data_IF_032370242031
#
_entry.id   IF_032370242031
#
_cell.length_a   1.000
_cell.length_b   1.000
_cell.length_c   1.000
_cell.angle_alpha   90.00
_cell.angle_beta   90.00
_cell.angle_gamma   90.00
#
_symmetry.space_group_name_H-M   'P 1'
#
loop_
_entity.id
_entity.type
_entity.pdbx_description
1 polymer ?
#
# COMPACT_ATOMS: atom_id res chain seq x y z
N UNK A 1 60.80 27.56 -10.56
CA UNK A 1 62.57 28.35 -10.83
C UNK A 1 62.11 29.32 -12.70
N UNK A 2 61.96 30.58 -12.86
CA UNK A 2 62.26 30.86 -14.25
C UNK A 2 63.59 31.04 -14.22
N UNK A 3 64.03 31.00 -16.01
CA UNK A 3 65.43 31.39 -16.19
C UNK A 3 64.93 32.99 -16.91
N UNK A 4 65.33 33.64 -16.78
CA UNK A 4 65.53 35.67 -17.19
C UNK A 4 66.00 35.48 -18.52
N UNK A 5 66.28 36.32 -19.72
CA UNK A 5 66.12 36.77 -21.14
C UNK A 5 67.28 37.21 -21.24
N UNK A 6 68.42 36.46 -22.58
CA UNK A 6 69.12 36.57 -22.72
C UNK A 6 69.32 37.20 -24.19
N UNK A 7 69.58 38.30 -24.74
CA UNK A 7 69.53 39.21 -26.01
C UNK A 7 70.51 38.75 -26.83
N UNK A 8 70.53 38.86 -28.13
CA UNK A 8 71.61 38.78 -29.34
C UNK A 8 70.96 38.13 -30.76
N UNK A 9 71.08 39.44 -31.59
CA UNK A 9 71.39 39.73 -32.92
C UNK A 9 71.08 38.54 -34.15
N UNK A 10 70.48 39.62 -35.09
CA UNK A 10 70.47 38.45 -36.22
C UNK A 10 71.31 38.28 -37.45
N UNK A 11 70.96 36.49 -37.53
CA UNK A 11 72.61 35.94 -38.38
C UNK A 11 71.22 35.51 -39.27
N UNK A 12 71.67 35.82 -40.98
CA UNK A 12 70.94 35.53 -42.23
C UNK A 12 71.81 34.33 -42.73
N UNK A 13 71.30 32.83 -42.53
CA UNK A 13 71.25 31.85 -43.22
C UNK A 13 70.75 30.89 -43.98
N UNK A 14 70.89 30.89 -45.52
CA UNK A 14 70.17 29.86 -46.22
C UNK A 14 70.61 29.21 -46.21
N UNK A 15 70.31 27.91 -45.69
CA UNK A 15 70.31 26.61 -45.36
C UNK A 15 69.30 25.56 -45.46
N UNK A 16 69.01 24.79 -46.73
CA UNK A 16 68.14 24.27 -46.92
C UNK A 16 68.71 22.70 -46.91
N UNK A 17 67.99 22.41 -45.43
CA UNK A 17 68.54 21.01 -44.38
C UNK A 17 67.30 20.05 -44.46
N UNK A 18 67.53 18.69 -44.68
CA UNK A 18 66.23 17.62 -44.66
C UNK A 18 65.13 18.06 -43.42
N UNK A 19 63.80 17.98 -43.88
CA UNK A 19 63.22 17.88 -42.67
C UNK A 19 63.39 16.85 -41.87
N UNK A 20 63.58 17.12 -40.43
CA UNK A 20 63.96 16.38 -39.28
C UNK A 20 62.56 15.71 -39.00
N UNK A 21 61.84 15.15 -39.30
CA UNK A 21 60.32 13.72 -38.81
C UNK A 21 60.95 14.01 -37.42
N UNK A 22 59.72 14.53 -36.80
CA UNK A 22 59.45 14.61 -35.57
C UNK A 22 58.96 13.25 -34.72
N UNK A 23 59.62 12.47 -34.19
CA UNK A 23 59.05 11.36 -33.95
C UNK A 23 58.06 11.76 -33.32
N UNK A 24 56.27 11.53 -33.03
CA UNK A 24 55.74 11.48 -31.87
C UNK A 24 55.85 10.46 -31.09
N UNK A 25 56.46 11.23 -29.81
CA UNK A 25 56.86 10.24 -28.77
C UNK A 25 55.64 9.67 -28.33
N UNK A 26 55.04 8.37 -27.72
CA UNK A 26 54.23 7.56 -27.57
C UNK A 26 54.04 8.18 -25.66
N UNK A 27 53.52 9.12 -25.37
CA UNK A 27 53.18 8.77 -23.86
C UNK A 27 53.09 7.36 -23.42
N UNK A 28 54.18 7.04 -22.54
CA UNK A 28 54.10 5.33 -21.84
C UNK A 28 53.14 5.66 -20.39
N UNK A 29 52.68 4.97 -19.61
CA UNK A 29 52.44 5.40 -18.46
C UNK A 29 53.15 4.87 -17.32
N UNK A 30 53.72 5.31 -16.56
CA UNK A 30 55.10 4.90 -15.95
C UNK A 30 54.51 3.85 -14.28
N UNK A 31 53.34 4.07 -14.16
CA UNK A 31 52.38 3.28 -13.40
C UNK A 31 51.61 2.12 -13.86
N UNK A 32 51.94 0.90 -13.81
CA UNK A 32 51.43 -0.52 -13.87
C UNK A 32 50.43 -0.90 -13.42
N UNK A 33 50.40 0.02 -11.68
CA UNK A 33 49.43 -0.66 -10.64
C UNK A 33 47.60 0.07 -11.06
N UNK A 34 46.78 -1.46 -10.53
CA UNK A 34 45.40 -0.88 -11.00
C UNK A 34 45.31 0.28 -10.14
N UNK A 35 44.03 0.74 -10.18
CA UNK A 35 43.45 1.81 -9.54
C UNK A 35 42.06 1.48 -9.40
N UNK A 36 41.00 2.10 -7.98
CA UNK A 36 39.50 2.06 -8.31
C UNK A 36 39.45 3.46 -8.30
N UNK A 37 38.18 3.52 -9.28
CA UNK A 37 37.39 4.70 -9.51
C UNK A 37 36.21 5.23 -8.78
N UNK A 38 35.68 6.43 -8.29
CA UNK A 38 34.62 6.85 -7.47
C UNK A 38 32.72 6.22 -8.19
N UNK A 39 33.58 5.61 -9.35
CA UNK A 39 32.08 4.56 -10.35
C UNK A 39 32.64 3.54 -9.92
N UNK A 40 33.00 3.01 -9.07
CA UNK A 40 33.38 1.22 -8.51
C UNK A 40 33.98 0.79 -9.54
N UNK A 41 34.34 1.52 -10.70
CA UNK A 41 35.36 0.39 -11.52
C UNK A 41 36.82 0.60 -11.24
N UNK A 42 37.36 -0.96 -11.84
CA UNK A 42 38.77 -0.90 -11.49
C UNK A 42 39.60 -0.78 -13.34
N UNK A 43 40.34 0.34 -12.99
CA UNK A 43 41.03 0.76 -14.27
C UNK A 43 42.87 0.08 -14.13
N UNK A 44 43.04 -0.62 -15.17
CA UNK A 44 44.67 -0.33 -14.92
C UNK A 44 45.66 -0.31 -14.26
N UNK A 45 45.09 1.10 -14.53
CA UNK A 45 45.88 1.97 -14.15
C UNK A 45 45.59 3.70 -14.23
N UNK A 46 46.65 4.80 -12.99
CA UNK A 46 45.77 5.98 -13.28
C UNK A 46 46.04 7.24 -13.90
N UNK A 47 46.24 6.08 -15.72
CA UNK A 47 46.65 6.64 -17.04
C UNK A 47 45.75 6.46 -17.25
N UNK A 48 44.62 5.08 -17.34
CA UNK A 48 43.62 5.10 -18.19
C UNK A 48 42.53 5.66 -17.67
N UNK A 49 42.63 6.18 -16.00
CA UNK A 49 41.82 6.56 -15.28
C UNK A 49 41.61 8.00 -16.15
N UNK A 50 42.71 8.71 -16.18
CA UNK A 50 42.78 10.27 -16.78
C UNK A 50 42.40 9.77 -18.02
N UNK A 51 42.48 9.03 -19.05
CA UNK A 51 41.66 8.79 -20.10
C UNK A 51 40.56 8.43 -20.30
N UNK A 52 40.01 7.92 -19.24
CA UNK A 52 38.79 8.19 -19.18
C UNK A 52 37.78 9.38 -18.79
N UNK A 53 38.61 10.21 -17.81
CA UNK A 53 37.90 11.57 -17.25
C UNK A 53 37.95 12.77 -18.78
N UNK A 54 39.31 12.91 -19.52
CA UNK A 54 39.30 13.46 -20.37
C UNK A 54 37.96 12.50 -21.51
N UNK A 55 37.81 11.54 -21.45
CA UNK A 55 36.52 11.61 -22.55
C UNK A 55 35.05 12.15 -21.56
N UNK A 56 35.16 11.66 -20.73
CA UNK A 56 33.78 12.56 -19.95
C UNK A 56 33.88 13.75 -20.07
N UNK A 57 35.05 14.63 -19.84
CA UNK A 57 34.86 16.13 -19.71
C UNK A 57 34.49 16.17 -21.30
N UNK A 58 35.02 15.90 -22.46
CA UNK A 58 34.44 16.13 -23.99
C UNK A 58 32.96 15.96 -23.98
N UNK A 59 32.25 15.02 -23.25
CA UNK A 59 30.91 14.75 -23.42
C UNK A 59 30.20 15.39 -21.92
N UNK A 60 30.96 16.39 -21.37
CA UNK A 60 29.72 17.39 -20.43
C UNK A 60 29.67 16.02 -19.51
N UNK A 61 29.96 14.95 -18.87
CA UNK A 61 29.68 14.06 -18.07
C UNK A 61 30.73 14.49 -16.46
N UNK A 62 30.46 13.99 -15.28
CA UNK A 62 31.65 14.19 -14.28
C UNK A 62 32.91 13.42 -14.22
N UNK A 63 33.82 13.52 -13.83
CA UNK A 63 34.71 12.61 -13.61
C UNK A 63 34.51 11.53 -13.19
N UNK A 64 35.26 10.88 -12.70
CA UNK A 64 35.55 9.73 -12.32
C UNK A 64 36.94 10.04 -10.94
N UNK A 65 36.25 10.19 -9.89
CA UNK A 65 37.41 10.36 -9.00
C UNK A 65 38.45 9.44 -8.19
N UNK A 66 39.47 9.06 -8.41
CA UNK A 66 40.37 8.28 -7.60
C UNK A 66 40.44 7.87 -5.90
N UNK A 67 39.86 6.86 -6.08
CA UNK A 67 39.27 6.12 -4.54
C UNK A 67 40.69 5.57 -3.98
N UNK A 68 41.63 4.64 -4.83
CA UNK A 68 42.34 3.83 -4.12
C UNK A 68 43.43 3.16 -4.87
N UNK A 69 44.50 2.44 -4.37
CA UNK A 69 45.25 2.29 -5.22
C UNK A 69 45.05 0.68 -5.30
N UNK A 70 45.12 -0.03 -6.39
CA UNK A 70 44.45 -1.73 -6.43
C UNK A 70 43.32 -1.65 -7.33
N UNK A 71 42.93 -2.80 -6.97
CA UNK A 71 41.47 -2.83 -7.59
C UNK A 71 40.41 -2.30 -7.21
N UNK A 72 39.30 -2.17 -7.71
CA UNK A 72 37.62 -1.72 -6.61
C UNK A 72 38.06 -2.71 -5.97
N UNK A 73 37.78 -2.94 -4.56
CA UNK A 73 37.48 -4.34 -3.64
C UNK A 73 36.02 -4.93 -4.13
N UNK A 74 35.79 -6.24 -4.61
CA UNK A 74 34.81 -6.91 -5.19
C UNK A 74 33.56 -6.80 -4.17
N UNK A 75 33.14 -5.46 -3.65
CA UNK A 75 32.17 -5.51 -2.61
C UNK A 75 31.16 -5.55 -3.33
N UNK A 76 30.49 -6.48 -4.07
CA UNK A 76 29.73 -6.62 -5.02
C UNK A 76 29.37 -8.44 -5.40
N UNK A 77 30.55 -8.71 -5.39
CA UNK A 77 30.49 -10.26 -5.61
C UNK A 77 31.75 -11.15 -5.16
N UNK A 78 31.72 -10.59 -3.37
CA UNK A 78 32.48 -11.42 -2.52
C UNK A 78 31.49 -12.42 -2.01
N UNK A 79 31.64 -13.61 -2.08
CA UNK A 79 30.50 -14.85 -1.63
C UNK A 79 31.00 -15.07 -0.11
N UNK A 80 32.14 -14.14 0.09
CA UNK A 80 32.17 -14.01 2.10
C UNK A 80 31.66 -12.43 2.59
N UNK A 81 31.06 -12.00 1.50
CA UNK A 81 30.90 -10.29 1.89
C UNK A 81 29.87 -10.41 2.99
N UNK A 82 30.43 -10.09 4.04
CA UNK A 82 28.77 -9.82 5.25
C UNK A 82 27.68 -9.24 4.91
N UNK A 83 27.65 -8.06 3.73
CA UNK A 83 26.62 -7.91 3.22
C UNK A 83 25.50 -8.84 2.26
N UNK A 84 26.47 -9.71 1.48
CA UNK A 84 25.66 -10.42 0.75
C UNK A 84 25.12 -11.93 1.79
N UNK A 85 25.89 -12.04 2.73
CA UNK A 85 25.84 -13.45 3.39
C UNK A 85 24.28 -12.68 4.38
N UNK A 86 24.64 -11.65 4.58
CA UNK A 86 23.07 -11.18 6.15
C UNK A 86 22.36 -10.59 5.42
N UNK A 87 22.19 -10.01 3.95
CA UNK A 87 21.42 -9.17 3.60
C UNK A 87 19.78 -9.72 3.08
N UNK A 88 19.62 -11.09 3.90
CA UNK A 88 18.87 -11.43 3.61
C UNK A 88 17.16 -11.19 3.58
N UNK A 89 16.91 -9.98 3.90
CA UNK A 89 16.26 -9.00 3.61
C UNK A 89 15.45 -8.80 2.39
N UNK A 90 16.78 -7.90 1.70
CA UNK A 90 16.59 -7.74 0.76
C UNK A 90 16.44 -8.82 -0.59
N UNK A 91 16.91 -9.71 -0.21
CA UNK A 91 16.75 -11.15 -1.16
C UNK A 91 14.92 -11.53 -0.83
N UNK A 92 14.46 -11.05 -0.23
CA UNK A 92 12.90 -11.45 0.43
C UNK A 92 12.24 -10.35 -0.55
N UNK A 93 12.87 -9.22 -0.52
CA UNK A 93 12.05 -8.06 -1.05
C UNK A 93 12.35 -7.83 -2.45
N UNK A 94 13.17 -8.37 -3.55
CA UNK A 94 13.61 -8.54 -4.36
C UNK A 94 12.55 -9.84 -4.74
N UNK A 95 12.81 -10.84 -4.28
CA UNK A 95 11.39 -11.61 -4.71
C UNK A 95 9.80 -11.53 -4.97
N UNK A 96 9.34 -10.55 -3.68
CA UNK A 96 8.29 -10.70 -3.76
C UNK A 96 7.58 -9.60 -3.94
N UNK A 97 8.65 -8.39 -4.55
CA UNK A 97 8.06 -6.80 -5.02
C UNK A 97 7.39 -6.81 -6.15
N UNK A 98 8.01 -7.82 -7.05
CA UNK A 98 7.29 -8.23 -8.88
C UNK A 98 5.75 -8.36 -8.37
N UNK A 99 5.13 -8.92 -7.22
CA UNK A 99 4.08 -9.34 -7.32
C UNK A 99 3.46 -8.47 -6.58
N UNK A 100 3.86 -7.46 -5.81
CA UNK A 100 3.31 -6.08 -5.20
C UNK A 100 2.76 -5.34 -5.88
N UNK A 101 1.78 -4.52 -5.27
CA UNK A 101 0.62 -3.60 -6.99
C UNK A 101 0.44 -1.89 -6.08
N UNK A 102 0.78 -0.99 -6.72
CA UNK A 102 0.18 -0.15 -6.17
C UNK A 102 -1.47 -0.30 -6.34
N UNK A 103 -2.75 0.56 -5.58
CA UNK A 103 -4.15 0.56 -6.17
C UNK A 103 -4.35 2.17 -5.83
N UNK A 104 -4.72 2.81 -6.65
CA UNK A 104 -5.21 4.16 -6.92
C UNK A 104 -7.07 4.27 -6.94
N UNK A 105 -7.53 4.91 -6.07
CA UNK A 105 -9.24 5.38 -5.75
C UNK A 105 -9.51 6.43 -6.62
N UNK A 106 -10.18 6.24 -7.67
CA UNK A 106 -10.77 8.03 -8.14
C UNK A 106 -12.02 7.84 -8.01
N UNK A 107 -12.71 9.21 -7.43
CA UNK A 107 -13.97 9.91 -7.56
C UNK A 107 -14.14 10.87 -9.12
N UNK A 108 -15.50 11.03 -9.80
CA UNK A 108 -15.99 11.90 -10.25
C UNK A 108 -16.07 12.81 -9.59
N UNK A 109 -15.65 14.17 -10.09
CA UNK A 109 -16.35 15.49 -9.68
C UNK A 109 -17.83 15.62 -10.32
N UNK A 110 -18.58 15.98 -8.83
CA UNK A 110 -19.74 16.06 -9.20
C UNK A 110 -19.94 17.38 -10.13
N UNK A 111 -19.34 18.29 -10.03
CA UNK A 111 -19.66 19.20 -10.72
C UNK A 111 -18.36 19.55 -12.05
N UNK A 112 -17.51 18.63 -12.32
CA UNK A 112 -16.42 18.95 -13.48
C UNK A 112 -16.22 16.94 -13.58
N UNK A 113 -16.71 16.78 -15.15
CA UNK A 113 -16.37 15.76 -15.27
C UNK A 113 -14.54 15.01 -15.17
N UNK A 114 -13.87 15.77 -14.35
CA UNK A 114 -12.52 15.44 -13.89
C UNK A 114 -12.55 14.36 -12.76
N UNK A 115 -12.13 13.23 -13.42
CA UNK A 115 -11.61 12.00 -12.01
C UNK A 115 -10.75 12.77 -11.34
N UNK A 116 -10.59 12.77 -9.58
CA UNK A 116 -9.59 13.08 -9.23
C UNK A 116 -9.11 11.39 -7.86
N UNK A 117 -8.04 11.49 -7.73
CA UNK A 117 -7.59 10.37 -7.29
C UNK A 117 -7.80 10.73 -5.83
N UNK A 118 -8.72 10.08 -4.88
CA UNK A 118 -9.09 10.26 -3.55
C UNK A 118 -8.51 9.24 -2.20
N UNK A 119 -7.68 8.26 -2.72
CA UNK A 119 -7.01 6.94 -1.96
C UNK A 119 -6.01 6.55 -2.11
N UNK A 120 -5.23 5.75 -1.55
CA UNK A 120 -3.92 5.01 -2.33
C UNK A 120 -4.12 4.05 -1.66
N UNK A 121 -3.85 2.81 -1.59
CA UNK A 121 -3.12 1.78 -0.66
C UNK A 121 -2.56 0.82 -1.75
N UNK A 122 -2.07 -0.05 -1.03
CA UNK A 122 -1.10 -1.56 -1.80
C UNK A 122 -1.85 -3.06 -1.40
N UNK A 123 -1.73 -4.10 -2.50
CA UNK A 123 -2.01 -5.03 -2.81
C UNK A 123 -1.04 -5.53 -2.92
N UNK A 124 -1.38 -7.01 -4.01
CA UNK A 124 -0.76 -8.19 -4.13
C UNK A 124 -1.58 -9.46 -4.62
N UNK A 125 -0.53 -9.98 -5.63
CA UNK A 125 -1.19 -10.76 -6.71
C UNK A 125 -1.32 -11.78 -6.23
N UNK A 126 -2.58 -13.01 -6.11
CA UNK A 126 -2.35 -14.13 -5.72
C UNK A 126 -2.73 -15.23 -6.86
N UNK A 127 -3.40 -14.73 -8.13
CA UNK A 127 -3.20 -15.23 -9.11
C UNK A 127 -2.60 -14.45 -10.36
N UNK A 128 -2.16 -16.03 -11.58
CA UNK A 128 -1.31 -15.27 -12.97
C UNK A 128 -2.46 -14.62 -13.58
N UNK A 129 -4.05 -14.67 -13.18
CA UNK A 129 -4.88 -14.10 -14.16
C UNK A 129 -5.35 -12.84 -13.88
N UNK A 130 -4.81 -12.25 -12.69
CA UNK A 130 -4.99 -11.03 -12.28
C UNK A 130 -5.36 -11.01 -10.95
N UNK A 131 -6.33 -12.06 -9.84
CA UNK A 131 -6.32 -12.04 -9.41
C UNK A 131 -5.34 -11.17 -7.46
N UNK A 132 -6.22 -10.16 -7.00
CA UNK A 132 -5.44 -9.22 -6.12
C UNK A 132 -5.72 -9.33 -4.80
N UNK A 133 -5.62 -9.14 -3.90
CA UNK A 133 -5.57 -9.40 -2.29
C UNK A 133 -5.34 -7.99 -1.73
N UNK A 134 -6.25 -7.56 -1.26
CA UNK A 134 -6.35 -5.84 -0.42
C UNK A 134 -6.61 -6.12 0.54
N UNK A 135 -6.70 -4.81 1.62
CA UNK A 135 -8.44 -4.38 2.34
C UNK A 135 -9.16 -3.95 2.08
N UNK A 136 -10.52 -3.94 2.65
CA UNK A 136 -11.81 -3.56 2.23
C UNK A 136 -11.72 -2.68 2.40
N UNK A 137 -10.94 -1.63 3.71
CA UNK A 137 -10.94 0.07 3.48
C UNK A 137 -10.70 0.55 2.44
N UNK A 138 -9.72 0.04 1.61
CA UNK A 138 -8.49 0.46 0.28
C UNK A 138 -9.74 0.64 -0.39
N UNK A 139 -10.69 0.17 -0.77
CA UNK A 139 -11.69 -0.06 -2.48
C UNK A 139 -13.03 0.45 -1.79
N UNK A 140 -13.36 0.47 -0.61
CA UNK A 140 -15.00 0.62 -0.14
C UNK A 140 -15.37 2.12 -0.80
N UNK A 141 -16.36 2.30 -1.00
CA UNK A 141 -16.98 3.72 -1.23
C UNK A 141 -16.64 4.07 -2.65
N UNK A 142 -16.94 2.59 -4.09
CA UNK A 142 -17.55 3.08 -4.95
C UNK A 142 -17.02 3.66 -5.79
N UNK A 143 -15.41 3.61 -5.78
CA UNK A 143 -14.62 4.34 -7.17
C UNK A 143 -14.46 3.63 -7.79
N UNK A 144 -13.98 4.39 -9.29
CA UNK A 144 -13.04 3.53 -9.90
C UNK A 144 -11.76 2.73 -9.06
N UNK A 145 -11.57 1.92 -9.35
CA UNK A 145 -10.47 1.10 -9.05
C UNK A 145 -9.24 0.95 -10.12
N UNK A 146 -8.12 1.82 -9.64
CA UNK A 146 -6.94 1.40 -10.73
C UNK A 146 -5.42 0.64 -10.11
N UNK A 147 -5.50 -0.45 -10.81
CA UNK A 147 -4.21 -0.82 -10.42
C UNK A 147 -3.13 -0.62 -11.02
N UNK A 148 -1.84 -0.37 -10.58
CA UNK A 148 -0.47 -0.08 -11.32
C UNK A 148 0.37 -1.36 -10.70
N UNK A 149 1.36 -1.92 -11.57
CA UNK A 149 1.99 -2.70 -11.51
C UNK A 149 3.30 -1.99 -11.74
N UNK A 150 4.25 -3.16 -10.76
CA UNK A 150 5.95 -2.11 -11.24
C UNK A 150 6.35 -2.04 -12.15
N UNK A 151 6.09 -2.68 -13.27
CA UNK A 151 5.82 -2.53 -14.70
C UNK A 151 5.83 -0.68 -15.08
N UNK A 152 4.98 -0.17 -14.13
CA UNK A 152 4.04 1.12 -14.98
C UNK A 152 2.98 0.53 -15.42
N UNK A 153 3.00 -0.57 -15.90
CA UNK A 153 1.21 -1.05 -16.58
C UNK A 153 0.07 -0.82 -15.73
N UNK A 154 -0.83 0.15 -16.22
CA UNK A 154 -1.88 0.12 -14.99
C UNK A 154 -3.75 -0.09 -15.66
N UNK A 155 -4.13 -0.98 -15.11
CA UNK A 155 -5.39 -1.27 -15.16
C UNK A 155 -6.16 -0.92 -14.70
N UNK A 156 -7.43 -1.14 -14.80
CA UNK A 156 -9.02 -0.94 -14.20
C UNK A 156 -9.21 -2.42 -13.60
N UNK A 157 -9.24 -2.03 -11.97
CA UNK A 157 -9.96 -3.58 -11.71
C UNK A 157 -11.30 -3.21 -11.13
N UNK A 158 -11.92 -4.58 -11.45
CA UNK A 158 -13.15 -5.00 -10.57
C UNK A 158 -13.39 -5.95 -9.78
N UNK A 159 -14.07 -5.09 -8.33
CA UNK A 159 -13.97 -5.78 -6.74
C UNK A 159 -14.89 -7.00 -7.80
N UNK A 160 -14.21 -7.93 -6.94
CA UNK A 160 -15.03 -9.13 -7.26
C UNK A 160 -15.21 -9.86 -5.94
N UNK A 161 -15.06 -9.64 -4.63
CA UNK A 161 -16.21 -9.93 -3.60
C UNK A 161 -15.07 -8.88 -2.07
N UNK A 162 -16.07 -8.83 -1.24
CA UNK A 162 -15.60 -7.90 0.00
C UNK A 162 -15.89 -8.51 1.32
N UNK A 163 -14.87 -8.67 2.04
CA UNK A 163 -15.34 -9.24 3.82
C UNK A 163 -15.27 -7.62 4.18
N UNK A 164 -16.06 -7.19 4.95
CA UNK A 164 -15.82 -5.77 5.51
C UNK A 164 -15.72 -6.15 6.89
N UNK A 165 -15.97 -7.28 7.56
CA UNK A 165 -15.32 -7.98 9.23
C UNK A 165 -14.39 -7.72 9.04
N UNK A 166 -13.67 -8.83 8.12
CA UNK A 166 -12.14 -9.22 7.81
C UNK A 166 -11.40 -8.26 7.52
N UNK A 167 -12.29 -7.16 7.36
CA UNK A 167 -11.31 -6.25 6.11
C UNK A 167 -10.54 -6.58 4.68
N UNK A 168 -11.01 -7.42 4.10
CA UNK A 168 -10.03 -8.04 3.65
C UNK A 168 -11.59 -7.68 1.69
N UNK A 169 -10.51 -7.62 0.80
CA UNK A 169 -11.21 -7.75 -0.53
C UNK A 169 -10.41 -8.65 -1.75
N UNK A 170 -11.10 -8.96 -2.57
CA UNK A 170 -10.55 -9.37 -3.72
C UNK A 170 -11.18 -8.42 -4.59
N UNK A 171 -9.69 -8.56 -5.66
CA UNK A 171 -10.21 -7.10 -7.10
C UNK A 171 -9.55 -8.09 -8.40
N UNK A 172 -9.92 -7.62 -9.60
CA UNK A 172 -9.64 -8.45 -10.70
C UNK A 172 -9.06 -7.68 -11.99
N UNK A 173 -8.24 -7.64 -12.14
CA UNK A 173 -7.34 -7.13 -13.29
C UNK A 173 -7.45 -8.11 -14.73
N UNK A 174 -7.87 -7.43 -15.78
CA UNK A 174 -8.10 -7.84 -17.00
C UNK A 174 -6.63 -7.56 -17.72
N UNK A 175 -5.68 -8.48 -17.99
CA UNK A 175 -4.28 -8.64 -18.46
C UNK A 175 -4.03 -9.91 -19.48
N UNK A 176 -3.30 -9.38 -20.49
CA UNK A 176 -2.75 -10.32 -21.22
C UNK A 176 -1.64 -10.82 -21.09
N UNK A 177 -0.81 -10.83 -20.54
CA UNK A 177 0.26 -11.37 -20.01
C UNK A 177 0.01 -11.87 -18.29
N UNK A 178 0.85 -12.98 -17.98
CA UNK A 178 0.63 -14.25 -16.90
C UNK A 178 1.53 -12.68 -15.79
N UNK A 179 0.92 -13.14 -14.71
CA UNK A 179 1.43 -11.95 -13.70
C UNK A 179 1.98 -13.02 -12.44
N UNK A 180 3.30 -12.60 -12.04
CA UNK A 180 4.28 -12.83 -10.88
C UNK A 180 3.11 -12.95 -9.67
N UNK A 181 3.01 -14.34 -8.75
CA UNK A 181 1.91 -14.28 -7.89
C UNK A 181 3.07 -14.60 -6.24
N UNK A 182 2.51 -14.15 -5.24
CA UNK A 182 2.30 -14.61 -4.35
C UNK A 182 2.05 -15.42 -3.62
N UNK A 183 2.95 -16.85 -3.17
CA UNK A 183 1.94 -17.30 -2.48
C UNK A 183 1.83 -17.48 -1.10
N UNK A 184 0.15 -18.03 -0.42
CA UNK A 184 -0.03 -17.20 0.92
C UNK A 184 0.67 -19.03 1.69
N UNK A 185 1.59 -18.74 2.61
CA UNK A 185 1.82 -19.35 3.91
C UNK A 185 0.63 -19.71 4.78
N UNK A 186 1.27 -20.24 6.20
CA UNK A 186 0.27 -20.64 7.00
C UNK A 186 0.72 -19.92 8.48
N UNK A 187 -0.23 -18.93 8.55
CA UNK A 187 -0.39 -18.42 9.62
C UNK A 187 -0.42 -18.70 11.24
N UNK A 188 -1.16 -20.02 11.02
CA UNK A 188 -1.02 -20.32 12.38
C UNK A 188 0.59 -21.45 12.90
N UNK A 189 1.29 -21.71 12.00
CA UNK A 189 2.49 -21.86 12.24
C UNK A 189 3.60 -20.85 12.60
N UNK A 190 3.23 -19.80 12.45
CA UNK A 190 4.00 -18.42 13.28
C UNK A 190 4.27 -18.64 14.67
N UNK A 191 5.54 -17.80 14.84
CA UNK A 191 6.40 -18.18 16.27
C UNK A 191 6.06 -16.52 16.32
N UNK A 192 6.46 -15.84 17.77
CA UNK A 192 6.66 -15.17 18.30
C UNK A 192 8.40 -15.27 18.26
N UNK A 193 9.10 -13.80 17.51
CA UNK A 193 10.35 -13.55 17.46
C UNK A 193 10.53 -14.12 15.97
N UNK A 194 9.59 -14.70 15.32
CA UNK A 194 10.21 -14.83 14.16
C UNK A 194 9.92 -13.54 13.23
N UNK A 195 10.87 -13.26 12.03
CA UNK A 195 11.49 -12.16 11.06
C UNK A 195 10.36 -12.18 10.35
N UNK A 196 9.53 -10.81 10.01
CA UNK A 196 8.90 -10.53 9.05
C UNK A 196 9.14 -9.31 7.91
N UNK A 197 8.53 -9.02 6.98
CA UNK A 197 8.66 -8.03 5.91
C UNK A 197 7.35 -7.61 5.65
N UNK A 198 7.37 -6.14 6.02
CA UNK A 198 5.83 -5.27 5.60
C UNK A 198 6.46 -4.58 4.14
N UNK A 199 5.51 -4.99 3.11
CA UNK A 199 6.03 -3.97 2.07
C UNK A 199 4.68 -4.11 1.50
N UNK A 200 4.96 -2.32 0.86
CA UNK A 200 3.54 -1.80 0.05
C UNK A 200 3.97 -0.91 -1.20
N UNK A 201 3.07 -0.21 -2.13
CA UNK A 201 3.47 0.59 -2.98
C UNK A 201 2.64 1.79 -3.11
N UNK A 202 3.05 2.36 -1.82
CA UNK A 202 2.34 3.94 -1.62
C UNK A 202 2.38 4.96 -2.54
N UNK A 203 3.17 4.52 -3.44
CA UNK A 203 3.50 5.57 -5.07
C UNK A 203 3.86 5.02 -5.91
N UNK A 204 3.49 4.90 -7.02
CA UNK A 204 3.61 4.20 -8.39
C UNK A 204 5.34 4.04 -8.46
N UNK A 205 5.79 2.88 -8.72
CA UNK A 205 7.25 2.48 -8.85
C UNK A 205 8.02 2.78 -7.74
N UNK A 206 7.42 2.91 -6.46
CA UNK A 206 8.25 2.80 -5.25
C UNK A 206 7.88 1.83 -4.05
N UNK A 207 8.91 0.99 -3.63
CA UNK A 207 8.10 0.48 -2.57
C UNK A 207 8.66 0.46 -1.52
N UNK A 208 7.40 0.48 -0.62
CA UNK A 208 7.72 0.92 0.99
C UNK A 208 8.28 -0.34 1.90
N UNK A 209 9.43 -0.95 2.07
CA UNK A 209 9.82 -1.84 3.11
C UNK A 209 10.04 -1.54 4.75
N UNK A 210 9.37 -2.36 5.19
CA UNK A 210 9.59 -2.40 6.74
C UNK A 210 9.82 -3.44 7.28
N UNK A 211 10.63 -4.19 8.04
CA UNK A 211 11.14 -5.29 8.76
C UNK A 211 10.88 -5.35 10.15
N UNK A 212 10.63 -6.02 10.90
CA UNK A 212 10.55 -6.53 12.12
C UNK A 212 10.31 -7.79 12.34
N UNK A 213 9.56 -8.40 13.52
CA UNK A 213 9.01 -9.49 14.15
C UNK A 213 7.64 -9.76 14.44
N UNK A 214 8.00 -10.89 14.41
CA UNK A 214 6.07 -11.24 15.33
C UNK A 214 6.23 -11.50 16.82
N UNK A 215 5.50 -10.16 17.00
CA UNK A 215 5.31 -10.03 18.75
C UNK A 215 3.97 -10.90 19.56
N UNK A 216 3.26 -11.16 18.60
CA UNK A 216 1.58 -12.52 19.03
C UNK A 216 1.27 -12.82 17.79
N UNK A 217 0.69 -14.15 17.84
CA UNK A 217 -0.01 -14.37 16.79
C UNK A 217 -1.45 -14.63 17.15
N UNK A 218 -2.06 -13.99 18.15
CA UNK A 218 -3.05 -13.95 18.72
C UNK A 218 -3.51 -12.65 19.43
N UNK A 219 -3.80 -11.72 18.84
CA UNK A 219 -4.54 -10.62 19.50
C UNK A 219 -6.33 -10.33 18.86
N UNK A 220 -6.70 -10.49 19.94
CA UNK A 220 -8.34 -10.73 19.51
C UNK A 220 -8.55 -8.89 19.03
N UNK A 221 -9.65 -9.15 18.54
CA UNK A 221 -9.90 -7.33 17.78
C UNK A 221 -10.78 -6.73 19.02
N UNK A 222 -11.41 -7.43 20.09
CA UNK A 222 -11.93 -6.63 21.01
C UNK A 222 -10.57 -6.04 21.90
N UNK A 223 -9.52 -6.83 21.88
CA UNK A 223 -8.66 -6.10 22.94
C UNK A 223 -8.09 -4.59 22.37
N UNK A 224 -8.24 -4.69 21.09
CA UNK A 224 -7.69 -3.70 20.16
C UNK A 224 -9.57 -2.86 20.19
N UNK A 225 -10.46 -2.91 20.64
CA UNK A 225 -11.40 -1.86 20.57
C UNK A 225 -12.10 -2.01 19.31
N UNK A 226 -12.10 -2.87 18.51
CA UNK A 226 -12.57 -3.63 17.21
C UNK A 226 -13.97 -4.24 17.82
N UNK A 227 -14.70 -2.94 17.83
CA UNK A 227 -16.31 -3.71 18.65
C UNK A 227 -16.54 -4.63 18.07
N UNK A 228 -16.64 -4.93 16.71
CA UNK A 228 -16.99 -6.12 15.84
C UNK A 228 -16.07 -6.60 15.06
N UNK A 229 -15.39 -7.09 15.69
CA UNK A 229 -13.95 -8.12 14.99
C UNK A 229 -13.80 -9.18 16.13
N UNK A 230 -14.33 -10.62 15.83
CA UNK A 230 -13.65 -11.53 16.71
C UNK A 230 -12.56 -12.49 16.01
N UNK A 231 -12.05 -11.38 14.97
CA UNK A 231 -10.56 -12.04 14.41
C UNK A 231 -9.44 -12.01 15.61
N UNK A 232 -8.60 -12.54 15.70
CA UNK A 232 -7.43 -13.03 15.92
C UNK A 232 -6.19 -12.05 14.67
N UNK A 233 -5.66 -11.13 15.09
CA UNK A 233 -4.93 -10.37 14.00
C UNK A 233 -3.04 -10.82 14.30
N UNK A 234 -2.57 -10.99 13.75
CA UNK A 234 -0.75 -10.79 14.02
C UNK A 234 0.02 -9.46 14.87
N UNK A 235 0.04 -9.51 15.31
CA UNK A 235 1.08 -8.02 16.30
C UNK A 235 2.33 -8.63 16.00
N UNK A 236 2.75 -7.22 15.36
CA UNK A 236 4.11 -7.49 14.77
C UNK A 236 5.13 -5.94 15.01
N UNK A 237 6.19 -5.49 15.21
CA UNK A 237 6.77 -4.49 15.30
C UNK A 237 7.45 -3.97 13.69
N UNK A 238 7.39 -4.57 12.96
CA UNK A 238 7.38 -4.38 11.30
C UNK A 238 6.34 -2.73 11.38
N UNK A 239 6.59 -2.04 11.00
CA UNK A 239 6.37 -0.59 10.83
C UNK A 239 5.03 -0.60 9.53
N UNK A 240 3.74 -0.60 9.94
CA UNK A 240 2.58 -0.29 9.10
C UNK A 240 2.11 1.10 9.27
N UNK A 241 2.02 1.80 7.68
CA UNK A 241 1.75 3.25 7.33
C UNK A 241 0.89 3.16 6.30
N UNK A 242 -0.02 4.38 6.48
CA UNK A 242 -0.35 4.49 4.77
C UNK A 242 -0.14 3.98 3.30
N UNK A 243 1.04 4.21 3.36
CA UNK A 243 2.33 3.93 2.18
C UNK A 243 2.50 1.99 1.88
N UNK A 244 1.83 1.07 3.11
CA UNK A 244 2.20 -0.59 2.95
C UNK A 244 0.54 -1.22 3.51
N UNK A 245 0.01 -0.06 3.89
CA UNK A 245 -1.51 -0.87 4.50
C UNK A 245 -2.13 -1.47 3.24
N UNK A 246 -2.74 -2.85 3.10
CA UNK A 246 -3.18 -3.38 2.17
C UNK A 246 -2.78 -4.91 1.27
N UNK A 247 -0.87 -4.23 1.72
CA UNK A 247 -0.12 -5.02 1.20
C UNK A 247 0.40 -6.04 1.56
N UNK A 248 1.14 -7.21 1.17
CA UNK A 248 1.60 -8.36 2.10
C UNK A 248 2.42 -8.21 2.86
N UNK A 249 2.29 -8.76 4.39
CA UNK A 249 3.37 -9.63 5.09
C UNK A 249 3.81 -10.60 4.82
N UNK A 250 5.31 -10.77 4.88
CA UNK A 250 5.81 -11.71 4.67
C UNK A 250 6.64 -12.67 5.40
N UNK A 251 6.95 -13.87 5.78
CA UNK A 251 7.87 -14.23 6.12
C UNK A 251 9.44 -14.47 5.47
N UNK A 252 10.80 -15.06 5.92
CA UNK A 252 11.86 -14.86 5.07
C UNK A 252 11.74 -15.71 4.16
N UNK A 253 10.91 -16.84 3.74
CA UNK A 253 10.52 -17.41 2.61
C UNK A 253 9.87 -16.98 1.23
N UNK A 254 9.54 -15.61 1.61
CA UNK A 254 8.64 -14.86 0.64
C UNK A 254 7.52 -15.36 0.69
N UNK A 255 6.70 -15.86 1.47
CA UNK A 255 5.15 -16.48 1.76
C UNK A 255 4.72 -15.62 2.09
N UNK A 256 3.14 -14.88 2.00
CA UNK A 256 2.48 -13.90 2.56
C UNK A 256 1.80 -14.68 3.92
N UNK A 257 2.18 -14.75 5.19
CA UNK A 257 1.37 -14.70 6.59
C UNK A 257 0.59 -13.60 6.76
N UNK A 258 0.40 -13.13 6.49
CA UNK A 258 -0.41 -11.19 6.42
C UNK A 258 -0.50 -10.57 5.88
N UNK A 259 -2.44 -9.70 5.85
CA UNK A 259 -1.77 -8.40 5.28
C UNK A 259 -1.91 -7.04 6.12
N UNK A 260 -1.38 -6.18 5.79
CA UNK A 260 -0.75 -5.47 6.76
C UNK A 260 -2.22 -4.15 6.61
N UNK A 261 -2.39 -3.89 8.13
CA UNK A 261 -3.59 -3.49 7.38
C UNK A 261 -4.05 -1.86 8.63
N UNK A 262 -3.71 -2.68 10.16
CA UNK A 262 -3.76 -1.08 11.35
C UNK A 262 -2.20 -1.02 12.22
N UNK A 263 -2.41 0.28 12.41
CA UNK A 263 -1.25 0.73 13.21
C UNK A 263 -1.74 1.30 14.15
N UNK A 264 -1.36 0.94 15.43
CA UNK A 264 -2.03 1.72 16.63
C UNK A 264 -0.85 2.47 17.27
N UNK A 265 0.08 2.45 17.53
CA UNK A 265 1.70 3.38 17.95
C UNK A 265 2.61 2.59 17.41
N UNK A 266 4.19 3.37 17.45
CA UNK A 266 5.34 3.03 17.03
C UNK A 266 5.20 2.31 17.71
N UNK A 267 5.62 0.48 16.58
CA UNK A 267 6.28 -0.56 17.37
C UNK A 267 5.05 -1.19 17.68
N UNK A 268 3.97 -0.90 17.60
CA UNK A 268 2.61 -1.75 17.26
C UNK A 268 2.01 -1.53 15.98
N UNK A 269 1.63 -2.44 15.07
CA UNK A 269 1.15 -3.00 13.92
C UNK A 269 0.46 -4.19 13.90
N UNK A 270 -0.40 -4.42 13.03
CA UNK A 270 -1.57 -5.39 13.09
C UNK A 270 -1.41 -5.97 11.68
N UNK A 271 -1.36 -7.30 11.69
CA UNK A 271 -1.83 -7.68 10.09
C UNK A 271 -3.00 -8.97 10.20
N UNK A 272 -3.88 -9.11 9.16
CA UNK A 272 -4.81 -10.21 9.02
C UNK A 272 -4.14 -11.07 8.96
N UNK A 273 -4.53 -12.23 9.45
CA UNK A 273 -3.20 -13.75 9.33
C UNK A 273 -3.90 -14.06 8.10
N UNK A 274 -3.10 -14.66 7.27
CA UNK A 274 -3.17 -15.33 5.69
C UNK A 274 -4.39 -16.79 6.01
N UNK A 275 -4.18 -17.41 7.09
CA UNK A 275 -5.61 -18.26 7.19
C UNK A 275 -6.90 -17.69 6.94
N UNK A 276 -7.40 -16.67 7.31
CA UNK A 276 -8.43 -15.90 7.16
C UNK A 276 -8.47 -15.50 5.77
N UNK A 277 -7.14 -15.23 4.75
CA UNK A 277 -7.35 -14.98 3.47
C UNK A 277 -7.44 -15.97 2.78
N UNK A 278 -6.94 -17.43 2.97
CA UNK A 278 -6.90 -18.16 2.56
C UNK A 278 -8.72 -19.20 2.83
N UNK A 279 -9.14 -18.86 4.02
CA UNK A 279 -10.70 -18.99 3.96
C UNK A 279 -11.87 -18.15 3.34
N UNK A 280 -11.88 -17.00 3.69
CA UNK A 280 -12.25 -15.75 2.36
C UNK A 280 -11.55 -15.79 0.94
N UNK A 281 -10.83 -16.25 0.29
CA UNK A 281 -10.82 -16.69 -1.06
C UNK A 281 -11.41 -17.97 -1.02
N UNK A 282 -11.08 -19.19 0.04
CA UNK A 282 -12.20 -20.30 -0.60
C UNK A 282 -13.81 -20.05 -0.44
N UNK A 283 -14.10 -19.37 0.45
CA UNK A 283 -15.91 -18.43 0.55
C UNK A 283 -16.21 -18.11 -1.01
N UNK A 284 -14.95 -17.06 -1.72
CA UNK A 284 -15.42 -15.83 -2.48
C UNK A 284 -15.30 -17.17 -3.74
N UNK A 285 -14.76 -18.05 -3.57
CA UNK A 285 -14.36 -18.90 -4.93
C UNK A 285 -16.32 -20.04 -4.92
N UNK A 286 -16.72 -20.65 -3.89
CA UNK A 286 -17.88 -21.12 -3.44
C UNK A 286 -19.09 -19.97 -3.94
N UNK A 287 -19.19 -18.75 -3.58
CA UNK A 287 -20.34 -17.92 -3.79
C UNK A 287 -20.15 -18.00 -5.66
N UNK A 288 -19.37 -17.72 -6.09
CA UNK A 288 -18.85 -17.89 -7.17
C UNK A 288 -19.64 -18.35 -8.49
N UNK A 289 -18.82 -19.99 -8.05
CA UNK A 289 -19.05 -20.83 -8.22
C UNK A 289 -20.62 -21.44 -8.47
N UNK A 290 -21.70 -20.99 -7.25
CA UNK A 290 -23.07 -20.57 -7.22
C UNK A 290 -23.44 -20.06 -8.33
N UNK A 291 -23.13 -19.21 -9.02
CA UNK A 291 -23.67 -18.25 -9.38
C UNK A 291 -23.87 -17.02 -8.38
N UNK A 292 -23.99 -16.39 -7.28
CA UNK A 292 -24.13 -15.44 -6.23
C UNK A 292 -23.25 -14.34 -6.52
N UNK A 293 -23.51 -13.75 -7.77
CA UNK A 293 -22.33 -12.78 -7.95
C UNK A 293 -22.66 -11.62 -6.58
N UNK A 294 -21.18 -11.08 -6.00
CA UNK A 294 -21.49 -10.24 -4.93
C UNK A 294 -22.59 -10.06 -4.04
N UNK A 295 -22.49 -9.96 -2.93
CA UNK A 295 -23.38 -9.54 -1.59
C UNK A 295 -23.63 -8.46 -2.21
N UNK A 296 -25.38 -7.89 -2.70
CA UNK A 296 -25.64 -6.69 -3.29
C UNK A 296 -25.80 -6.11 -1.82
N UNK A 297 -25.17 -4.79 -1.82
CA UNK A 297 -25.41 -4.08 -0.50
C UNK A 297 -26.54 -3.18 -0.54
N UNK A 298 -27.51 -3.24 0.55
CA UNK A 298 -28.65 -2.82 0.67
C UNK A 298 -27.90 -1.39 1.31
N UNK A 299 -28.78 0.04 0.93
CA UNK A 299 -28.64 1.45 1.37
C UNK A 299 -29.70 2.07 2.39
N UNK A 300 -29.42 2.51 2.53
CA UNK A 300 -30.50 3.47 3.70
C UNK A 300 -30.55 4.61 3.27
N UNK A 301 -29.20 5.07 3.67
CA UNK A 301 -28.95 6.85 3.48
C UNK A 301 -28.87 7.16 4.93
N UNK A 302 -28.28 6.67 5.84
CA UNK A 302 -28.31 7.31 7.19
C UNK A 302 -27.00 7.27 7.64
N UNK A 303 -26.66 8.83 8.37
CA UNK A 303 -25.56 8.40 9.27
C UNK A 303 -25.76 8.09 10.55
N UNK A 304 -25.45 7.40 10.79
CA UNK A 304 -26.23 7.12 12.94
C UNK A 304 -25.13 6.47 13.86
N UNK A 305 -25.40 6.78 14.88
CA UNK A 305 -24.35 6.22 16.09
C UNK A 305 -25.01 5.79 17.11
N UNK A 306 -24.59 4.38 18.24
CA UNK A 306 -25.23 3.70 19.28
C UNK A 306 -25.83 4.59 20.01
N UNK A 307 -26.75 5.33 20.56
CA UNK A 307 -27.04 6.13 21.41
C UNK A 307 -26.99 5.15 22.58
N UNK A 308 -26.11 5.70 23.42
CA UNK A 308 -25.52 5.22 24.57
C UNK A 308 -25.98 6.14 26.08
N UNK A 309 -26.56 5.44 27.14
CA UNK A 309 -26.87 6.15 28.48
C UNK A 309 -26.36 7.94 28.60
N UNK A 310 -25.09 7.88 28.63
CA UNK A 310 -23.73 9.23 28.36
C UNK A 310 -24.26 10.15 27.36
N UNK A 311 -24.69 9.36 25.61
CA UNK A 311 -24.87 10.48 25.02
C UNK A 311 -26.04 10.72 25.13
N UNK A 312 -27.28 9.77 25.22
CA UNK A 312 -28.41 10.12 25.49
C UNK A 312 -28.72 11.60 26.47
N UNK A 313 -27.95 11.35 27.84
CA UNK A 313 -27.79 12.34 28.93
C UNK A 313 -27.27 13.39 28.10
N UNK A 314 -26.25 13.89 27.38
CA UNK A 314 -25.32 14.91 27.02
C UNK A 314 -26.32 15.61 25.80
N UNK A 315 -27.01 14.94 24.94
CA UNK A 315 -28.35 15.22 23.99
C UNK A 315 -29.75 15.95 24.36
N UNK A 316 -29.75 15.84 25.85
CA UNK A 316 -31.04 16.41 26.17
C UNK A 316 -30.70 17.56 27.23
N UNK A 317 -29.37 17.82 27.77
CA UNK A 317 -28.64 18.67 28.36
C UNK A 317 -28.39 19.43 27.09
N UNK A 318 -28.35 19.57 25.98
CA UNK A 318 -28.11 20.49 24.94
C UNK A 318 -29.51 20.75 23.98
N UNK A 319 -29.96 19.86 23.83
CA UNK A 319 -31.33 19.77 23.13
C UNK A 319 -32.77 19.21 23.74
N UNK A 320 -33.49 20.55 24.62
CA UNK A 320 -34.62 20.40 25.59
C UNK A 320 -36.02 19.35 24.63
N UNK A 321 -35.49 19.13 23.20
CA UNK A 321 -36.54 18.66 22.53
C UNK A 321 -36.21 16.75 22.17
N UNK A 322 -35.09 16.57 23.05
CA UNK A 322 -34.54 15.56 22.85
C UNK A 322 -35.27 14.09 23.28
N UNK A 323 -35.61 13.31 22.68
CA UNK A 323 -36.68 12.31 23.34
C UNK A 323 -36.29 11.45 24.82
N UNK A 324 -36.88 10.80 25.95
CA UNK A 324 -36.59 10.34 26.87
C UNK A 324 -36.57 9.05 26.59
N UNK A 325 -34.93 8.56 26.17
CA UNK A 325 -34.95 7.28 25.85
C UNK A 325 -33.25 7.06 25.52
N UNK A 326 -32.51 6.14 25.87
CA UNK A 326 -31.43 5.83 26.75
C UNK A 326 -30.28 4.38 25.95
N UNK A 327 -31.44 4.21 24.55
CA UNK A 327 -30.83 2.89 23.73
C UNK A 327 -31.72 3.35 22.59
N UNK A 328 -31.23 2.83 21.85
CA UNK A 328 -30.78 2.74 20.36
C UNK A 328 -30.02 3.13 19.00
N UNK A 329 -30.71 3.39 18.04
CA UNK A 329 -29.34 3.80 17.00
C UNK A 329 -29.98 5.43 16.67
N UNK A 330 -29.15 6.31 16.96
CA UNK A 330 -29.24 7.81 16.55
C UNK A 330 -28.77 8.60 15.10
N UNK A 331 -29.73 8.73 14.63
CA UNK A 331 -29.72 9.22 13.37
C UNK A 331 -29.26 10.53 13.32
N UNK A 332 -27.88 10.73 13.01
CA UNK A 332 -27.18 12.55 13.23
C UNK A 332 -27.80 13.03 11.62
N UNK A 333 -27.78 12.05 10.32
CA UNK A 333 -27.72 12.96 9.32
C UNK A 333 -28.17 12.05 8.37
N UNK A 334 -29.79 12.37 7.51
CA UNK A 334 -30.30 11.55 6.35
C UNK A 334 -29.75 12.84 5.07
N UNK A 335 -29.51 11.32 4.70
CA UNK A 335 -28.54 11.63 3.47
C UNK A 335 -30.15 12.32 2.15
N UNK A 336 -29.76 13.18 1.31
CA UNK A 336 -30.66 13.59 0.56
C UNK A 336 -30.89 12.30 -0.81
N UNK A 337 -31.71 12.26 -1.06
CA UNK A 337 -32.31 11.37 -2.23
C UNK A 337 -31.72 9.95 -2.22
N UNK A 338 -32.37 9.88 -1.04
CA UNK A 338 -31.97 7.76 -0.32
C UNK A 338 -33.49 7.43 0.00
N UNK A 339 -33.70 6.13 0.04
CA UNK A 339 -34.65 5.60 0.51
C UNK A 339 -34.76 6.19 2.14
N UNK A 340 -33.93 7.06 3.03
CA UNK A 340 -34.01 6.94 3.74
C UNK A 340 -34.87 8.35 4.11
N UNK A 341 -34.45 9.38 3.40
CA UNK A 341 -35.12 10.27 3.38
C UNK A 341 -36.43 10.43 2.51
N UNK A 342 -36.37 9.51 1.40
CA UNK A 342 -38.07 9.42 0.49
C UNK A 342 -39.22 8.81 1.37
N UNK A 343 -38.51 7.47 2.47
CA UNK A 343 -39.44 6.96 3.60
C UNK A 343 -39.59 7.88 4.84
N UNK A 344 -39.12 9.50 5.05
CA UNK A 344 -39.58 10.14 5.73
C UNK A 344 -38.95 9.79 7.23
N UNK A 345 -37.62 9.51 7.53
CA UNK A 345 -36.44 9.34 8.22
C UNK A 345 -35.72 10.93 8.08
N UNK A 346 -35.92 11.74 9.72
CA UNK A 346 -35.05 12.79 9.76
C UNK A 346 -34.03 12.82 10.65
N UNK A 347 -32.76 13.82 10.18
CA UNK A 347 -32.32 14.02 11.76
C UNK A 347 -32.79 14.07 12.95
N UNK A 348 -32.25 14.12 13.97
CA UNK A 348 -32.32 13.23 15.06
C UNK A 348 -33.35 12.41 15.55
N UNK A 349 -33.77 11.61 15.24
CA UNK A 349 -34.64 10.22 14.74
C UNK A 349 -33.93 9.45 15.56
N UNK A 350 -34.38 8.91 16.72
CA UNK A 350 -33.87 7.41 17.50
C UNK A 350 -34.45 6.04 17.12
N UNK A 351 -33.84 5.52 16.23
CA UNK A 351 -34.85 3.91 16.02
C UNK A 351 -34.52 2.89 16.91
N UNK A 352 -35.62 2.84 17.17
CA UNK A 352 -36.09 1.87 18.32
C UNK A 352 -36.49 0.37 18.04
N UNK A 353 -36.72 0.11 16.92
CA UNK A 353 -37.06 -1.29 16.54
C UNK A 353 -37.26 -1.33 14.96
N UNK A 354 -37.19 -2.34 14.33
CA UNK A 354 -37.03 -2.53 12.96
C UNK A 354 -37.72 -4.28 12.77
N UNK A 355 -38.71 -4.07 11.57
CA UNK A 355 -39.63 -5.25 11.72
C UNK A 355 -39.97 -6.16 13.00
N UNK A 356 -40.25 -5.14 14.53
CA UNK A 356 -40.66 -5.49 15.67
C UNK A 356 -39.70 -6.19 16.20
N UNK A 357 -37.64 -6.14 15.76
CA UNK A 357 -36.83 -6.59 16.67
C UNK A 357 -36.55 -5.04 17.51
N UNK A 358 -36.08 -5.43 18.69
CA UNK A 358 -35.69 -4.29 19.75
C UNK A 358 -34.50 -3.43 18.59
N UNK A 359 -34.16 -2.74 18.40
CA UNK A 359 -32.49 -2.18 18.47
C UNK A 359 -32.19 -1.45 19.46
N UNK A 360 -30.95 -1.47 19.77
CA UNK A 360 -30.12 -1.16 20.77
C UNK A 360 -28.89 -0.65 20.11
N UNK A 361 -28.68 -1.09 19.57
CA UNK A 361 -27.59 -0.18 18.73
C UNK A 361 -27.22 0.34 16.95
N UNK A 362 -26.34 1.30 16.72
CA UNK A 362 -26.42 1.38 15.42
C UNK A 362 -25.64 -0.41 14.43
N UNK A 363 -25.40 -1.01 15.03
CA UNK A 363 -24.96 -2.39 14.02
C UNK A 363 -26.12 -2.82 13.94
N UNK A 364 -27.36 -3.04 14.87
CA UNK A 364 -28.90 -3.86 15.20
C UNK A 364 -28.97 -3.13 13.52
N UNK A 365 -29.36 -2.02 13.12
CA UNK A 365 -29.93 -1.42 11.87
C UNK A 365 -28.92 -1.49 10.99
N UNK A 366 -27.98 -1.78 10.58
CA UNK A 366 -27.09 -2.60 9.80
C UNK A 366 -26.91 -3.74 9.32
N UNK A 367 -27.67 -4.93 10.10
CA UNK A 367 -27.71 -5.96 10.20
C UNK A 367 -29.24 -6.25 9.73
N UNK A 368 -30.10 -5.78 10.15
CA UNK A 368 -31.65 -5.59 9.41
C UNK A 368 -31.52 -5.12 8.21
N UNK A 369 -30.69 -3.60 7.75
CA UNK A 369 -30.68 -3.51 6.19
C UNK A 369 -30.02 -4.61 5.39
N UNK A 370 -28.71 -5.63 5.81
CA UNK A 370 -28.26 -6.61 5.06
C UNK A 370 -29.95 -7.80 4.95
N UNK A 371 -29.90 -7.56 6.35
CA UNK A 371 -31.22 -8.87 6.02
C UNK A 371 -32.52 -8.65 5.20
N UNK A 372 -33.03 -7.84 4.97
CA UNK A 372 -34.24 -7.39 4.76
C UNK A 372 -34.55 -6.01 3.93
N UNK A 373 -35.00 -6.28 2.61
CA UNK A 373 -35.59 -5.20 1.70
C UNK A 373 -36.07 -4.19 1.73
N UNK A 374 -37.42 -4.41 2.47
CA UNK A 374 -38.47 -3.75 3.29
C UNK A 374 -38.61 -4.15 4.60
N UNK A 375 -38.56 -2.82 5.18
CA UNK A 375 -38.00 -2.39 6.46
C UNK A 375 -39.56 -1.46 7.13
N UNK A 376 -39.91 -1.91 7.96
CA UNK A 376 -40.84 -1.65 8.77
C UNK A 376 -40.07 -0.82 10.54
N UNK A 377 -39.66 0.54 10.48
CA UNK A 377 -39.10 1.42 11.30
C UNK A 377 -40.05 1.89 12.06
N UNK A 378 -39.98 1.36 13.67
CA UNK A 378 -40.25 2.47 14.74
C UNK A 378 -39.23 2.99 14.93
N UNK A 379 -39.49 4.83 15.01
CA UNK A 379 -38.17 5.87 15.76
C UNK A 379 -39.20 6.79 16.54
N UNK A 380 -38.57 6.62 17.10
CA UNK A 380 -38.70 8.08 18.19
C UNK A 380 -38.28 9.41 17.95
N UNK A 381 -39.07 10.22 17.66
CA UNK A 381 -38.94 11.60 17.15
C UNK A 381 -39.65 12.31 18.17
N UNK A 382 -38.90 13.32 18.80
CA UNK A 382 -39.26 13.69 20.21
C UNK A 382 -40.21 13.27 21.16
N UNK A 383 -41.34 12.98 21.17
CA UNK A 383 -41.82 12.32 22.40
C UNK A 383 -42.74 11.13 21.49
N UNK A 384 -42.74 11.25 20.69
CA UNK A 384 -43.68 10.61 19.79
C UNK A 384 -42.94 9.48 18.61
N UNK A 385 -43.79 8.53 18.94
CA UNK A 385 -43.41 6.90 18.12
C UNK A 385 -43.95 7.23 17.08
N UNK A 386 -43.07 6.58 15.75
CA UNK A 386 -43.55 7.17 14.44
C UNK A 386 -42.90 5.76 13.50
N UNK A 387 -44.10 4.93 12.93
CA UNK A 387 -43.80 3.59 12.26
C UNK A 387 -43.49 4.25 10.71
N UNK A 388 -42.37 3.94 9.97
CA UNK A 388 -41.63 4.52 8.80
C UNK A 388 -41.73 3.28 7.99
N UNK A 389 -42.13 3.03 6.56
CA UNK A 389 -42.13 1.92 5.89
C UNK A 389 -41.34 2.23 4.96
N UNK A 390 -40.18 1.41 4.74
CA UNK A 390 -39.21 2.06 3.20
C UNK A 390 -38.57 0.66 2.89
N UNK A 391 -38.36 0.52 1.41
CA UNK A 391 -37.63 -0.18 0.81
C UNK A 391 -35.67 0.72 0.91
N UNK A 392 -35.29 -0.43 0.97
CA UNK A 392 -33.45 -0.45 1.00
C UNK A 392 -33.51 -0.37 -0.47
N UNK A 393 -32.52 0.32 -1.23
CA UNK A 393 -31.87 0.24 -2.50
C UNK A 393 -30.96 -0.79 -2.81
N UNK A 394 -30.66 -1.70 -3.34
CA UNK A 394 -29.31 -1.99 -3.65
C UNK A 394 -28.50 -1.26 -4.23
N UNK A 395 -27.48 -1.34 -3.88
CA UNK A 395 -25.96 -1.07 -4.32
C UNK A 395 -25.43 -1.60 -4.96
N UNK A 396 -24.67 -1.75 -6.70
CA UNK A 396 -23.50 -2.91 -6.80
C UNK A 396 -22.68 -2.21 -5.99
N UNK A 397 -21.74 -3.15 -5.54
CA UNK A 397 -20.43 -2.77 -5.03
C UNK A 397 -19.48 -2.12 -5.41
#
# INVERSE_FOLDING_TARGET
PEPSPGSGGPGTGTGTGPARRRLKGVCVCQSSDPVCGSDGSSYRNVCELRAVNRRAQTLNQPPVLFIQRGACGLGQKDPNSLRLKYNFIADVVDKIAPAVVHIELFRRSPFSNREMSVASGSGFIVSEDGLIVTNAHVVTNKHRVKVELRNGATYNAKIKDIDEKADIALIKIDTPDKLPVLLLGHSIDLRPGEFVVAIGSPFSLQNTVTTGIVSTTQRGGKELGLRNSDMDYIQTDAIINYGNSGGPLVNLDGEVVGINTLKVTAGISFAIPSDKIRQFLAESYDRQSKGITSVKKRYLGVRMITLSFSLAKELRDRHKDFPDINAGAYIIEVLPRTPAAAGGLRDNDVIISINNQLVTSASDVSEAIKKDSSLSILVRRKNEDLRINLVTEEIEP
#
